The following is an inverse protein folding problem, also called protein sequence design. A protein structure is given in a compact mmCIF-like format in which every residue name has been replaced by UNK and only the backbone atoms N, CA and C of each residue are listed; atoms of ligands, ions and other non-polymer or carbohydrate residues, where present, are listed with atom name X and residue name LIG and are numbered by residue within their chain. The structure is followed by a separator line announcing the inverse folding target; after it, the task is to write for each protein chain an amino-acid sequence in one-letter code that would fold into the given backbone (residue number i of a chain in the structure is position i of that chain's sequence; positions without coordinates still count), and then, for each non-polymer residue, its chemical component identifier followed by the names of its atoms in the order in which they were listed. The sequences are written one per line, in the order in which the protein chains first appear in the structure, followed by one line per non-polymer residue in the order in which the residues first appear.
data_IF_930869585634
#
_entry.id   IF_930869585634
#
_cell.length_a   1.000
_cell.length_b   1.000
_cell.length_c   1.000
_cell.angle_alpha   90.00
_cell.angle_beta   90.00
_cell.angle_gamma   90.00
#
_symmetry.space_group_name_H-M   'P 1'
#
loop_
_entity.id
_entity.type
_entity.pdbx_description
1 polymer ?
#
# COMPACT_ATOMS: atom_id res chain seq x y z
N UNK A 1 -18.94 8.23 9.39
CA UNK A 1 -18.70 7.59 8.57
C UNK A 1 -17.39 7.85 8.27
N UNK A 2 -16.30 6.56 8.37
CA UNK A 2 -15.01 6.24 8.33
C UNK A 2 -15.22 6.45 6.82
N UNK A 3 -13.88 7.27 5.97
CA UNK A 3 -13.70 7.28 4.71
C UNK A 3 -13.33 5.93 3.92
N UNK A 4 -13.94 5.26 3.09
CA UNK A 4 -13.65 4.19 2.62
C UNK A 4 -12.02 4.17 2.33
N UNK A 5 -11.49 2.92 2.48
CA UNK A 5 -9.67 2.90 2.55
C UNK A 5 -9.81 2.33 1.04
N UNK A 6 -9.24 3.21 -0.14
CA UNK A 6 -8.76 2.35 -1.42
C UNK A 6 -7.91 1.04 -1.17
N UNK A 7 -7.77 -0.22 -1.55
CA UNK A 7 -7.39 -1.14 -2.01
C UNK A 7 -6.89 -1.68 -3.46
N UNK A 8 -5.50 -1.86 -3.59
CA UNK A 8 -5.14 -1.65 -4.87
C UNK A 8 -4.62 -3.64 -5.47
N UNK A 9 -4.71 -3.76 -6.34
CA UNK A 9 -3.78 -5.18 -6.72
C UNK A 9 -2.12 -5.20 -6.21
N UNK A 10 -2.05 -4.50 -5.47
CA UNK A 10 -0.35 -4.07 -5.19
C UNK A 10 -0.96 -4.37 -3.19
N UNK A 11 -1.62 -3.88 -2.40
CA UNK A 11 -1.74 -4.38 -1.46
C UNK A 11 -2.43 -5.70 -1.09
N UNK A 12 -3.02 -6.29 -2.62
CA UNK A 12 -3.50 -7.70 -2.83
C UNK A 12 -2.39 -8.51 -2.35
N UNK A 13 -1.18 -8.45 -3.17
CA UNK A 13 0.00 -9.29 -3.27
C UNK A 13 0.57 -9.02 -2.41
N UNK A 14 1.03 -7.65 -1.85
CA UNK A 14 1.70 -7.88 -0.32
C UNK A 14 1.68 -8.47 0.75
N UNK A 15 0.08 -8.11 1.06
CA UNK A 15 -0.19 -9.11 2.31
C UNK A 15 -0.26 -10.33 2.02
N UNK A 16 -0.76 -10.81 0.93
CA UNK A 16 -0.67 -12.29 0.16
C UNK A 16 0.55 -12.60 0.81
N UNK A 17 1.88 -12.46 0.48
CA UNK A 17 3.39 -12.84 0.31
C UNK A 17 3.47 -12.40 1.89
N UNK A 18 2.83 -11.50 2.21
CA UNK A 18 3.40 -11.01 4.02
C UNK A 18 2.74 -12.16 4.97
N UNK A 19 1.89 -12.93 4.84
CA UNK A 19 1.04 -13.88 5.32
C UNK A 19 1.93 -15.15 5.01
N UNK A 20 2.11 -15.09 3.98
CA UNK A 20 2.77 -16.52 3.40
C UNK A 20 4.53 -16.50 4.19
N UNK A 21 4.88 -15.50 4.05
CA UNK A 21 6.02 -15.55 4.50
C UNK A 21 6.38 -15.47 6.07
N UNK A 22 5.40 -14.69 6.67
CA UNK A 22 5.31 -14.99 7.91
C UNK A 22 5.20 -16.64 8.66
N UNK A 23 4.22 -17.54 7.89
CA UNK A 23 4.47 -18.73 8.23
C UNK A 23 5.71 -19.40 8.09
N UNK A 24 6.26 -19.25 6.55
CA UNK A 24 7.52 -19.98 6.59
C UNK A 24 8.61 -19.86 7.66
N UNK A 25 8.56 -17.99 8.50
CA UNK A 25 9.46 -17.88 9.42
C UNK A 25 8.92 -18.21 10.76
N UNK A 26 7.59 -18.58 10.85
CA UNK A 26 7.01 -19.82 11.88
C UNK A 26 6.89 -18.62 12.83
N UNK A 27 6.26 -17.74 12.16
CA UNK A 27 6.07 -16.44 13.28
C UNK A 27 4.41 -16.50 13.58
N UNK A 28 3.38 -17.02 12.67
CA UNK A 28 2.02 -17.85 13.30
C UNK A 28 2.41 -18.97 12.30
N UNK A 29 0.91 -19.27 12.13
CA UNK A 29 0.37 -20.78 11.65
C UNK A 29 -0.16 -20.40 9.97
N UNK A 30 -0.37 -21.34 9.42
CA UNK A 30 -1.25 -21.46 8.36
C UNK A 30 -2.61 -21.24 8.76
N UNK A 31 -3.19 -21.52 9.56
CA UNK A 31 -4.48 -21.71 9.73
C UNK A 31 -4.79 -20.05 10.31
N UNK A 32 -3.67 -19.63 11.49
CA UNK A 32 -3.88 -17.96 11.68
C UNK A 32 -3.56 -16.90 10.45
N UNK A 33 -2.97 -17.41 9.44
CA UNK A 33 -2.40 -16.53 7.94
C UNK A 33 -4.20 -16.54 7.29
N UNK A 34 -4.85 -18.25 7.39
CA UNK A 34 -6.14 -17.70 6.32
C UNK A 34 -6.66 -17.29 6.94
N UNK A 35 -6.85 -17.38 8.43
CA UNK A 35 -7.73 -16.33 8.81
C UNK A 35 -7.97 -14.84 8.87
N UNK A 36 -6.67 -14.76 8.64
CA UNK A 36 -5.82 -12.97 8.36
C UNK A 36 -7.00 -13.10 7.18
N UNK A 37 -6.09 -13.56 6.25
CA UNK A 37 -6.97 -13.62 5.01
C UNK A 37 -8.52 -13.23 4.63
N UNK A 38 -9.34 -14.17 5.71
CA UNK A 38 -10.41 -14.21 5.63
C UNK A 38 -11.01 -12.70 5.98
N UNK A 39 -10.86 -12.76 6.98
CA UNK A 39 -10.99 -11.26 7.71
C UNK A 39 -10.87 -9.69 6.63
N UNK A 40 -9.54 -10.12 5.77
CA UNK A 40 -9.31 -8.90 5.20
C UNK A 40 -10.57 -8.83 3.80
N UNK A 41 -11.26 -10.30 3.71
CA UNK A 41 -12.30 -10.07 2.64
C UNK A 41 -13.56 -10.02 3.68
N UNK A 42 -13.53 -10.10 4.34
CA UNK A 42 -14.92 -9.54 5.20
C UNK A 42 -14.65 -8.67 5.04
N UNK A 43 -13.48 -7.52 5.64
CA UNK A 43 -13.49 -6.06 5.65
C UNK A 43 -13.86 -5.39 3.52
N UNK A 44 -13.70 -6.35 2.78
CA UNK A 44 -13.53 -5.78 1.34
C UNK A 44 -15.20 -5.65 1.02
N UNK A 45 -15.55 -6.95 2.02
CA UNK A 45 -17.71 -6.87 1.52
C UNK A 45 -18.36 -6.09 2.21
N UNK A 46 -17.45 -5.93 3.88
CA UNK A 46 -18.31 -4.88 4.23
C UNK A 46 -18.04 -3.26 3.85
N UNK A 47 -17.22 -2.98 2.64
CA UNK A 47 -16.77 -1.87 2.45
C UNK A 47 -15.99 -0.93 3.41
N UNK A 48 -15.79 -1.46 4.32
CA UNK A 48 -14.13 -0.70 4.87
C UNK A 48 -12.91 -0.36 3.74
N UNK A 49 -12.66 -1.81 2.95
CA UNK A 49 -11.98 -1.81 1.89
C UNK A 49 -12.64 -1.72 0.50
N UNK A 50 -12.42 -0.73 0.03
CA UNK A 50 -12.67 -0.90 -1.54
C UNK A 50 -11.74 -1.17 -2.08
N UNK A 51 -11.72 -2.18 -3.15
CA UNK A 51 -11.05 -2.55 -4.37
C UNK A 51 -11.01 -1.28 -5.39
N UNK A 52 -9.55 -0.63 -5.57
CA UNK A 52 -9.62 0.15 -6.37
C UNK A 52 -8.99 -0.14 -7.72
N UNK A 53 -9.56 -0.21 -8.61
CA UNK A 53 -8.54 -0.66 -10.11
C UNK A 53 -7.35 0.42 -10.17
N UNK A 54 -6.51 0.45 -10.62
CA UNK A 54 -5.26 1.29 -11.25
C UNK A 54 -4.95 1.15 -12.65
N UNK A 55 -4.71 2.44 -13.44
CA UNK A 55 -3.96 1.87 -14.50
C UNK A 55 -2.06 1.94 -13.92
N UNK A 56 -2.14 0.62 -13.84
CA UNK A 56 -0.50 0.20 -13.66
C UNK A 56 0.64 0.89 -14.30
N UNK A 57 0.32 0.83 -15.82
CA UNK A 57 1.56 2.05 -16.30
C UNK A 57 1.58 3.20 -16.01
N UNK A 58 0.62 4.08 -15.63
CA UNK A 58 0.39 5.49 -14.71
C UNK A 58 0.90 5.17 -14.14
N UNK A 59 0.73 4.29 -12.93
CA UNK A 59 1.51 4.02 -11.75
C UNK A 59 2.61 4.22 -11.84
N UNK A 60 3.74 2.77 -12.84
CA UNK A 60 4.56 2.64 -13.13
C UNK A 60 5.77 3.87 -13.44
N UNK A 61 4.92 4.89 -14.49
CA UNK A 61 5.67 6.33 -14.93
C UNK A 61 5.83 7.13 -14.09
N UNK A 62 4.80 7.31 -12.96
CA UNK A 62 4.72 8.35 -11.30
C UNK A 62 5.46 7.59 -10.81
N UNK A 63 5.90 6.48 -10.70
CA UNK A 63 6.51 5.72 -9.96
C UNK A 63 8.05 5.92 -9.99
N UNK A 64 8.59 5.72 -11.30
CA UNK A 64 9.87 6.33 -11.47
C UNK A 64 10.19 7.67 -11.64
N UNK A 65 9.43 8.76 -11.99
CA UNK A 65 9.32 9.88 -11.75
C UNK A 65 9.75 10.26 -10.18
N UNK A 66 8.64 9.90 -9.41
CA UNK A 66 8.84 10.26 -7.80
C UNK A 66 10.76 9.52 -7.60
N UNK A 67 10.78 8.25 -8.20
CA UNK A 67 11.97 8.06 -7.84
C UNK A 67 13.29 8.57 -8.11
N UNK A 68 13.39 9.31 -9.04
CA UNK A 68 14.19 10.71 -9.98
C UNK A 68 14.16 11.47 -8.98
N UNK A 69 13.05 12.17 -8.96
CA UNK A 69 12.96 13.40 -7.72
C UNK A 69 12.84 13.15 -6.85
N UNK A 70 12.86 12.36 -5.88
CA UNK A 70 12.54 12.16 -4.56
C UNK A 70 13.88 11.10 -3.60
N UNK A 71 14.16 10.18 -4.57
CA UNK A 71 14.61 8.72 -3.48
C UNK A 71 15.46 9.17 -3.26
N UNK A 72 16.91 10.22 -4.15
CA UNK A 72 17.98 10.39 -3.67
C UNK A 72 17.69 11.29 -1.99
N UNK A 73 16.49 11.97 -1.99
CA UNK A 73 16.34 12.59 -0.49
C UNK A 73 15.84 11.42 0.68
N UNK A 74 14.82 10.83 0.19
CA UNK A 74 13.94 9.60 1.07
C UNK A 74 14.34 8.83 1.01
N UNK A 75 15.08 7.70 0.71
CA UNK A 75 16.04 6.55 0.70
C UNK A 75 14.90 5.60 0.40
N UNK A 76 14.00 5.87 -0.41
CA UNK A 76 12.24 5.04 -0.90
C UNK A 76 13.09 3.90 -1.86
N UNK A 77 12.72 3.10 -1.71
CA UNK A 77 12.63 1.45 -2.24
C UNK A 77 11.18 1.51 -3.88
N UNK A 78 11.77 0.75 -4.61
CA UNK A 78 10.96 0.56 -5.94
C UNK A 78 9.28 0.62 -5.49
N UNK A 79 8.46 -0.55 -4.04
CA UNK A 79 7.39 -0.87 -3.44
C UNK A 79 6.99 0.30 -3.09
N UNK A 80 7.58 1.29 -2.10
CA UNK A 80 7.61 2.74 -1.27
C UNK A 80 7.15 3.82 -2.58
N UNK A 81 8.00 3.68 -3.77
CA UNK A 81 7.50 4.52 -4.78
C UNK A 81 6.10 4.15 -5.66
N UNK A 82 6.02 2.82 -5.78
CA UNK A 82 4.60 2.69 -6.40
C UNK A 82 3.18 2.55 -5.16
N UNK A 83 3.65 2.61 -3.88
CA UNK A 83 2.29 3.26 -3.18
C UNK A 83 2.14 4.22 -3.21
N UNK A 84 3.06 5.46 -3.15
CA UNK A 84 2.85 6.43 -3.48
C UNK A 84 2.40 6.98 -4.21
N UNK A 85 2.55 6.74 -5.77
CA UNK A 85 2.50 6.99 -6.99
C UNK A 85 0.84 6.40 -7.61
N UNK A 86 0.71 5.20 -6.52
CA UNK A 86 -1.04 4.67 -6.51
C UNK A 86 -1.74 5.56 -6.13
N UNK A 87 -1.50 6.06 -5.03
CA UNK A 87 -2.36 6.96 -3.96
C UNK A 87 -2.24 8.50 -4.59
N UNK A 88 -1.57 8.82 -5.49
CA UNK A 88 -1.85 9.91 -5.95
C UNK A 88 -2.19 10.12 -7.67
N UNK A 89 -2.25 8.65 -8.37
CA UNK A 89 -3.03 8.37 -9.72
C UNK A 89 -4.73 8.02 -9.45
N UNK A 90 -5.05 7.37 -8.38
CA UNK A 90 -6.34 7.17 -7.56
C UNK A 90 -6.98 8.70 -7.03
N UNK A 91 -5.97 9.88 -6.82
CA UNK A 91 -6.42 11.35 -6.49
C UNK A 91 -6.40 11.67 -4.81
N UNK A 92 -6.07 10.16 -3.84
CA UNK A 92 -6.39 10.15 -2.46
C UNK A 92 -5.54 11.66 -2.00
N UNK A 93 -6.08 12.03 -0.80
CA UNK A 93 -5.65 13.18 0.10
C UNK A 93 -4.99 13.27 1.19
N UNK A 94 -4.97 11.60 1.91
CA UNK A 94 -5.03 11.11 3.03
C UNK A 94 -4.08 10.01 2.58
N UNK A 95 -2.72 9.56 3.22
CA UNK A 95 -1.89 8.54 3.19
C UNK A 95 -1.77 8.00 4.21
N UNK A 96 -2.08 6.47 4.56
CA UNK A 96 -1.82 6.13 5.99
C UNK A 96 -0.64 5.16 5.49
N UNK A 97 0.52 5.38 6.37
CA UNK A 97 1.60 4.55 6.12
C UNK A 97 2.07 4.02 8.13
N UNK A 98 3.11 2.93 7.81
CA UNK A 98 3.44 2.62 8.83
C UNK A 98 5.12 2.69 8.99
N UNK A 99 5.20 2.18 7.13
CA UNK A 99 6.66 2.60 6.92
C UNK A 99 7.41 4.69 6.66
N UNK A 100 8.35 4.35 7.65
CA UNK A 100 9.09 5.80 7.52
C UNK A 100 9.82 6.58 5.89
N UNK A 101 9.73 5.54 5.39
CA UNK A 101 10.47 6.01 3.74
C UNK A 101 8.90 6.39 3.02
N UNK A 102 7.78 5.13 3.04
CA UNK A 102 6.99 5.88 2.08
C UNK A 102 6.48 6.99 3.00
N UNK A 103 6.45 7.36 4.40
CA UNK A 103 5.92 8.95 5.26
C UNK A 103 6.57 9.71 4.60
N UNK A 104 7.51 9.96 4.35
CA UNK A 104 8.88 10.78 3.91
C UNK A 104 8.72 10.92 2.50
N UNK A 105 8.01 10.02 1.57
CA UNK A 105 8.01 9.68 0.42
C UNK A 105 7.28 10.94 -0.09
N UNK A 106 5.75 10.27 0.59
CA UNK A 106 4.49 11.06 0.32
C UNK A 106 4.34 12.46 1.14
N UNK A 107 5.31 12.96 2.09
CA UNK A 107 5.40 13.89 2.74
C UNK A 107 6.40 14.83 1.42
N UNK A 108 6.89 14.97 0.47
CA UNK A 108 7.65 15.69 -0.37
C UNK A 108 6.29 15.88 -1.58
N UNK A 109 5.90 14.88 -1.89
CA UNK A 109 4.11 14.89 -3.22
C UNK A 109 3.11 15.81 -2.30
N UNK A 110 3.22 16.26 -1.12
CA UNK A 110 1.84 16.88 -0.54
C UNK A 110 0.93 16.53 -0.40
N UNK A 111 1.13 15.32 -0.29
CA UNK A 111 0.03 13.83 0.61
C UNK A 111 -0.06 14.33 2.20
N UNK A 112 -0.94 13.88 2.74
CA UNK A 112 -1.07 13.96 3.92
C UNK A 112 -1.11 12.92 4.56
N UNK A 113 0.24 12.36 5.36
CA UNK A 113 0.64 11.37 5.76
C UNK A 113 -0.06 11.14 7.63
N UNK A 114 -0.78 10.18 7.51
CA UNK A 114 -1.25 9.60 8.78
C UNK A 114 -0.83 8.25 9.19
N UNK A 115 -0.58 8.17 10.85
CA UNK A 115 -0.53 6.68 11.22
C UNK A 115 -1.72 6.18 11.99
#
# INVERSE_FOLDING_TARGET
MHDALPFTELHRLELRNAFSLAVFRKQITAAIAQTAWSNLEADMQSGVLVVSAVLWPDVFRKAEQLAELHTPASGSRSLDTLHVAAALVIQTVDFVTFDIRQDALAKLTGLKVRQ
#
